data_IF_492608128774
#
_entry.id   IF_492608128774
#
_cell.length_a   1.000
_cell.length_b   1.000
_cell.length_c   1.000
_cell.angle_alpha   90.00
_cell.angle_beta   90.00
_cell.angle_gamma   90.00
#
_symmetry.space_group_name_H-M   'P 1'
#
loop_
_entity.id
_entity.type
_entity.pdbx_description
1 polymer ?
#
# COMPACT_ATOMS: atom_id res chain seq x y z
N UNK A 1 -52.56 16.76 -18.33
CA UNK A 1 -52.28 15.60 -17.86
C UNK A 1 -51.01 14.79 -19.19
N UNK A 2 -51.33 15.02 -19.98
CA UNK A 2 -49.76 14.79 -20.97
C UNK A 2 -48.80 15.07 -21.12
N UNK A 3 -48.38 16.65 -20.39
CA UNK A 3 -47.45 17.41 -20.00
C UNK A 3 -46.70 17.26 -18.67
N UNK A 4 -47.73 17.16 -18.13
CA UNK A 4 -46.94 16.26 -16.70
C UNK A 4 -46.78 15.11 -16.50
N UNK A 5 -47.24 14.30 -17.25
CA UNK A 5 -46.73 12.34 -17.26
C UNK A 5 -45.42 12.32 -17.77
N UNK A 6 -45.15 13.74 -19.34
CA UNK A 6 -44.06 13.45 -19.72
C UNK A 6 -43.05 14.25 -19.08
N UNK A 7 -42.93 15.06 -17.69
CA UNK A 7 -42.24 15.63 -17.40
C UNK A 7 -42.01 14.61 -15.79
N UNK A 8 -42.68 13.64 -15.75
CA UNK A 8 -42.48 12.78 -14.94
C UNK A 8 -41.33 11.74 -15.38
N UNK A 9 -41.81 11.23 -16.78
CA UNK A 9 -41.10 10.33 -16.86
C UNK A 9 -39.76 10.59 -17.52
N UNK A 10 -39.38 12.19 -18.06
CA UNK A 10 -37.99 12.40 -18.26
C UNK A 10 -37.19 12.98 -16.59
N UNK A 11 -37.86 13.14 -15.70
CA UNK A 11 -37.40 13.02 -15.06
C UNK A 11 -37.06 11.43 -14.30
N UNK A 12 -38.05 10.55 -14.32
CA UNK A 12 -37.42 9.31 -14.59
C UNK A 12 -36.28 8.74 -15.03
N UNK A 13 -36.19 8.77 -16.26
CA UNK A 13 -35.13 8.79 -16.86
C UNK A 13 -33.84 8.54 -16.63
N UNK A 14 -33.83 10.25 -16.45
CA UNK A 14 -32.59 11.08 -15.72
C UNK A 14 -32.03 10.34 -14.40
N UNK A 15 -32.86 10.03 -13.29
CA UNK A 15 -32.37 9.11 -12.76
C UNK A 15 -31.99 7.74 -12.35
N UNK A 16 -32.77 7.61 -13.41
CA UNK A 16 -32.45 5.78 -13.90
C UNK A 16 -30.61 6.04 -14.92
N UNK A 17 -30.43 7.22 -15.23
CA UNK A 17 -28.90 7.03 -15.97
C UNK A 17 -28.22 7.59 -14.68
N UNK A 18 -28.66 8.13 -14.00
CA UNK A 18 -27.05 7.49 -12.42
C UNK A 18 -27.05 6.82 -11.72
N UNK A 19 -27.94 5.27 -11.97
CA UNK A 19 -27.42 4.05 -11.72
C UNK A 19 -26.14 3.78 -12.55
N UNK A 20 -25.78 4.15 -13.99
CA UNK A 20 -24.65 3.02 -14.95
C UNK A 20 -23.41 3.65 -14.39
N UNK A 21 -22.65 2.70 -14.18
CA UNK A 21 -20.94 3.07 -13.61
C UNK A 21 -20.33 1.90 -14.62
N UNK A 22 -19.35 2.79 -15.30
CA UNK A 22 -18.25 1.87 -15.87
C UNK A 22 -17.11 1.88 -14.89
N UNK A 23 -16.39 -0.06 -15.05
CA UNK A 23 -15.72 -0.14 -14.46
C UNK A 23 -14.58 -0.35 -15.56
N UNK A 24 -13.43 -0.21 -15.29
CA UNK A 24 -11.99 -0.42 -16.20
C UNK A 24 -11.41 -1.66 -15.56
N UNK A 25 -10.46 -2.11 -16.61
CA UNK A 25 -9.96 -3.60 -16.17
C UNK A 25 -8.89 -2.92 -14.93
N UNK A 26 -8.92 -4.30 -14.24
CA UNK A 26 -8.15 -4.16 -13.16
C UNK A 26 -8.34 -3.29 -11.79
N UNK A 27 -10.24 -2.16 -11.93
CA UNK A 27 -10.57 -1.65 -10.45
C UNK A 27 -11.80 -2.48 -10.33
N UNK A 28 -12.08 -2.05 -8.97
CA UNK A 28 -13.53 -2.39 -8.38
C UNK A 28 -14.23 -1.28 -7.81
N UNK A 29 -15.31 -1.49 -7.49
CA UNK A 29 -15.92 -0.53 -7.13
C UNK A 29 -16.87 -1.04 -5.92
N UNK A 30 -16.79 -0.21 -4.60
CA UNK A 30 -17.62 -0.75 -3.17
C UNK A 30 -18.50 0.01 -3.38
N UNK A 31 -19.56 -0.19 -2.89
CA UNK A 31 -21.26 0.28 -3.17
C UNK A 31 -21.67 0.16 -1.39
N UNK A 32 -22.38 1.24 -1.32
CA UNK A 32 -23.01 1.44 0.31
C UNK A 32 -24.25 2.24 -0.71
N UNK A 33 -25.62 1.75 -0.22
CA UNK A 33 -26.85 2.40 0.12
C UNK A 33 -27.07 2.53 1.40
N UNK A 34 -27.40 4.22 1.51
CA UNK A 34 -27.38 4.74 2.90
C UNK A 34 -26.82 4.44 3.65
N UNK A 35 -25.47 3.92 3.91
CA UNK A 35 -24.24 3.44 4.70
C UNK A 35 -24.20 2.20 4.68
N UNK A 36 -25.16 1.42 4.39
CA UNK A 36 -24.89 0.05 4.63
C UNK A 36 -24.44 -0.50 3.02
N UNK A 37 -23.76 -1.28 3.18
CA UNK A 37 -22.83 -1.95 2.48
C UNK A 37 -24.01 -2.93 1.58
N UNK A 38 -23.51 -2.66 0.41
CA UNK A 38 -24.57 -3.45 -0.96
C UNK A 38 -23.88 -4.55 -1.42
N UNK A 39 -22.50 -4.37 -1.93
CA UNK A 39 -21.81 -5.28 -2.39
C UNK A 39 -20.44 -4.01 -3.18
N UNK A 40 -19.49 -5.52 -3.63
CA UNK A 40 -18.19 -5.07 -4.82
C UNK A 40 -18.28 -5.83 -6.07
N UNK A 41 -18.22 -4.82 -7.09
CA UNK A 41 -18.02 -4.96 -8.24
C UNK A 41 -16.40 -4.92 -8.78
N UNK A 42 -16.07 -5.97 -9.39
CA UNK A 42 -14.71 -6.43 -9.63
C UNK A 42 -14.71 -6.70 -11.79
N UNK A 43 -15.81 -7.18 -11.75
CA UNK A 43 -16.07 -6.87 -13.36
C UNK A 43 -15.78 -5.92 -14.04
N UNK A 44 -14.91 -5.88 -15.04
CA UNK A 44 -14.66 -4.68 -16.42
C UNK A 44 -16.14 -4.41 -16.71
N UNK A 45 -16.58 -3.30 -17.28
CA UNK A 45 -18.12 -3.20 -18.75
C UNK A 45 -18.66 -2.27 -17.67
N UNK A 46 -19.87 -2.06 -18.05
CA UNK A 46 -20.72 -1.68 -17.68
C UNK A 46 -21.64 -2.02 -17.28
N UNK A 47 -21.97 -1.21 -15.69
CA UNK A 47 -23.16 -2.35 -14.76
C UNK A 47 -24.42 -1.39 -14.49
N UNK A 48 -25.42 -1.71 -14.33
CA UNK A 48 -26.34 -0.96 -13.65
C UNK A 48 -26.59 -1.20 -12.11
N UNK A 49 -26.34 -0.29 -11.38
CA UNK A 49 -26.87 -0.42 -10.20
C UNK A 49 -27.77 0.41 -9.69
N UNK A 50 -28.16 0.37 -8.33
CA UNK A 50 -29.56 1.65 -7.59
C UNK A 50 -28.76 2.68 -7.95
N UNK A 51 -29.70 3.56 -8.44
CA UNK A 51 -28.97 4.63 -8.62
C UNK A 51 -28.64 5.69 -7.36
N UNK A 52 -29.39 5.27 -6.33
CA UNK A 52 -29.01 6.10 -5.20
C UNK A 52 -27.62 5.32 -4.21
N UNK A 53 -27.36 4.33 -5.09
CA UNK A 53 -25.68 3.83 -4.33
C UNK A 53 -24.64 4.68 -4.76
N UNK A 54 -24.18 4.71 -3.49
CA UNK A 54 -22.77 5.33 -3.65
C UNK A 54 -21.68 4.82 -3.54
N UNK A 55 -20.65 5.24 -4.04
CA UNK A 55 -19.56 4.48 -4.09
C UNK A 55 -18.67 5.17 -2.91
N UNK A 56 -18.25 3.71 -1.99
CA UNK A 56 -17.40 3.92 -0.72
C UNK A 56 -16.20 4.50 -1.08
N UNK A 57 -15.66 5.55 -0.79
CA UNK A 57 -14.36 6.15 -1.23
C UNK A 57 -12.70 5.29 -0.35
N UNK A 58 -11.85 4.73 -0.50
CA UNK A 58 -10.77 4.64 -0.26
C UNK A 58 -10.08 6.11 0.39
N UNK A 59 -10.20 6.43 1.83
CA UNK A 59 -10.07 7.95 2.60
C UNK A 59 -8.93 9.07 1.91
N UNK A 60 -7.66 8.21 1.71
CA UNK A 60 -6.58 8.83 1.02
C UNK A 60 -6.75 9.49 -0.09
N UNK A 61 -7.54 8.82 -1.31
CA UNK A 61 -7.30 9.42 -2.69
C UNK A 61 -8.61 10.39 -2.32
N UNK A 62 -9.59 10.70 -1.34
CA UNK A 62 -10.58 12.02 -1.46
C UNK A 62 -9.76 13.29 -0.59
N UNK A 63 -8.63 13.09 0.41
CA UNK A 63 -7.68 13.81 0.45
C UNK A 63 -6.88 14.62 -0.29
N UNK A 64 -5.80 14.06 -1.29
CA UNK A 64 -5.13 13.79 -2.48
C UNK A 64 -6.81 14.37 -3.65
N UNK A 65 -7.67 14.19 -3.56
CA UNK A 65 -8.47 14.93 -4.64
C UNK A 65 -9.07 16.18 -4.23
N UNK A 66 -9.14 16.70 -3.10
CA UNK A 66 -9.67 17.69 -2.40
C UNK A 66 -8.79 18.49 -2.30
N UNK A 67 -8.05 18.43 -1.85
CA UNK A 67 -6.35 19.12 -1.94
C UNK A 67 -6.10 19.55 -3.70
N UNK A 68 -6.07 18.65 -4.33
CA UNK A 68 -5.51 19.08 -5.41
C UNK A 68 -7.23 20.12 -6.35
N UNK A 69 -8.45 20.13 -5.91
CA UNK A 69 -9.15 20.63 -5.52
C UNK A 69 -9.18 22.08 -5.45
N UNK A 70 -9.06 22.26 -4.29
CA UNK A 70 -8.81 23.11 -3.46
C UNK A 70 -7.49 24.21 -3.66
N UNK A 71 -6.37 23.78 -4.04
CA UNK A 71 -5.30 24.37 -4.91
C UNK A 71 -5.94 24.83 -6.31
N UNK A 72 -6.54 24.12 -7.18
CA UNK A 72 -7.13 24.66 -8.57
C UNK A 72 -8.07 25.66 -8.46
N UNK A 73 -8.93 25.79 -7.17
CA UNK A 73 -10.42 27.09 -7.21
C UNK A 73 -9.24 28.49 -6.87
N UNK A 74 -8.33 28.17 -5.32
CA UNK A 74 -7.25 29.64 -5.14
C UNK A 74 -6.40 29.68 -5.95
N UNK A 75 -6.02 28.93 -7.36
CA UNK A 75 -5.11 29.73 -8.30
C UNK A 75 -5.76 29.82 -9.47
N UNK A 76 -6.41 31.05 -10.07
CA UNK A 76 -6.78 31.40 -11.21
C UNK A 76 -6.26 30.91 -12.22
N UNK A 77 -6.85 29.20 -12.01
CA UNK A 77 -6.25 28.09 -13.25
C UNK A 77 -7.35 27.75 -14.09
N UNK A 78 -6.83 27.54 -15.11
CA UNK A 78 -7.91 27.19 -16.00
C UNK A 78 -8.76 26.26 -16.19
N UNK A 79 -10.05 26.25 -17.29
CA UNK A 79 -10.97 25.20 -17.35
C UNK A 79 -10.38 23.85 -17.29
N UNK A 80 -9.35 23.61 -18.20
CA UNK A 80 -8.85 22.72 -18.18
C UNK A 80 -7.88 21.52 -17.24
N UNK A 81 -8.17 22.28 -16.32
CA UNK A 81 -7.05 22.04 -14.86
C UNK A 81 -8.50 21.59 -13.73
N UNK A 82 -9.19 22.27 -13.81
CA UNK A 82 -10.80 21.54 -13.17
C UNK A 82 -11.14 20.67 -13.72
N UNK A 83 -10.89 20.53 -14.94
CA UNK A 83 -11.98 19.19 -15.66
C UNK A 83 -10.63 17.99 -15.04
N UNK A 84 -9.43 18.31 -15.12
CA UNK A 84 -8.54 17.26 -14.57
C UNK A 84 -8.28 16.78 -12.86
N UNK A 85 -8.61 17.44 -12.41
CA UNK A 85 -9.54 17.75 -10.74
C UNK A 85 -10.88 16.86 -10.38
N UNK A 86 -11.52 16.92 -11.15
CA UNK A 86 -13.02 16.16 -11.66
C UNK A 86 -12.66 14.81 -11.88
N UNK A 87 -11.53 14.70 -13.24
CA UNK A 87 -11.95 13.26 -13.67
C UNK A 87 -10.89 12.43 -12.29
N UNK A 88 -9.74 13.16 -11.46
CA UNK A 88 -9.16 12.57 -10.47
C UNK A 88 -10.24 12.38 -9.32
N UNK A 89 -11.32 13.27 -8.93
CA UNK A 89 -12.14 12.50 -7.90
C UNK A 89 -12.95 11.40 -8.58
N UNK A 90 -13.39 11.15 -9.74
CA UNK A 90 -13.85 10.16 -10.24
C UNK A 90 -12.92 9.01 -10.37
N UNK A 91 -11.70 8.68 -10.77
CA UNK A 91 -11.64 8.01 -10.08
C UNK A 91 -11.06 7.26 -9.24
N UNK A 92 -10.85 8.68 -7.98
CA UNK A 92 -11.11 8.01 -6.48
C UNK A 92 -11.75 7.47 -6.03
N UNK A 93 -13.05 7.07 -6.19
CA UNK A 93 -14.39 6.37 -6.37
C UNK A 93 -13.56 4.77 -6.65
N UNK A 94 -12.76 4.74 -7.13
CA UNK A 94 -12.14 2.93 -7.53
C UNK A 94 -11.45 2.50 -6.48
N UNK A 95 -11.20 1.33 -6.49
CA UNK A 95 -9.51 0.78 -5.90
C UNK A 95 -9.07 -0.12 -7.06
N UNK A 96 -7.79 0.44 -6.87
CA UNK A 96 -7.20 0.14 -8.06
C UNK A 96 -6.46 -1.93 -7.43
N UNK A 97 -7.09 -2.84 -8.64
CA UNK A 97 -6.17 -4.17 -7.98
C UNK A 97 -4.75 -4.43 -8.63
N UNK A 98 -4.36 -3.46 -9.25
CA UNK A 98 -3.07 -3.72 -9.93
C UNK A 98 -2.09 -3.85 -9.23
N UNK A 99 -1.04 -4.53 -9.48
CA UNK A 99 0.49 -4.75 -8.58
C UNK A 99 0.42 -3.47 -9.08
N UNK A 100 1.56 -2.96 -7.55
CA UNK A 100 1.57 -1.58 -6.91
C UNK A 100 3.39 -1.72 -6.29
N UNK A 101 4.37 -1.26 -6.62
CA UNK A 101 5.57 -1.06 -5.43
C UNK A 101 5.47 0.09 -5.06
N UNK A 102 5.75 -0.54 -3.50
CA UNK A 102 6.34 0.51 -2.36
C UNK A 102 7.98 0.02 -2.03
N UNK A 103 8.48 1.70 -1.98
CA UNK A 103 9.30 1.58 -1.58
C UNK A 103 9.36 2.34 -0.35
N UNK A 104 9.71 1.27 0.61
CA UNK A 104 9.91 2.00 2.20
C UNK A 104 11.43 2.94 1.85
N UNK A 105 11.59 3.99 2.52
CA UNK A 105 12.50 4.92 3.20
C UNK A 105 13.77 4.22 3.56
N UNK A 106 14.89 4.41 3.91
CA UNK A 106 15.81 3.97 4.91
C UNK A 106 15.75 4.20 6.40
N UNK A 107 15.44 2.87 6.72
CA UNK A 107 15.10 2.92 8.42
C UNK A 107 16.38 2.67 9.07
N UNK A 108 16.89 3.27 10.11
CA UNK A 108 17.56 2.82 11.14
C UNK A 108 17.17 1.70 12.20
N UNK A 109 17.83 0.90 12.27
CA UNK A 109 17.09 -0.26 12.94
C UNK A 109 18.73 -0.75 14.11
N UNK A 110 18.27 -1.61 14.58
CA UNK A 110 19.41 -2.51 15.54
C UNK A 110 18.98 -4.23 15.31
N UNK A 111 20.53 -4.71 14.54
CA UNK A 111 20.48 -5.84 14.64
C UNK A 111 20.29 -6.87 15.68
N UNK A 112 20.72 -8.25 15.71
CA UNK A 112 20.59 -8.86 16.74
C UNK A 112 21.82 -8.64 17.73
N UNK A 113 23.02 -8.35 17.41
CA UNK A 113 24.20 -7.51 18.55
C UNK A 113 24.13 -6.45 18.48
N UNK A 114 22.60 -5.76 18.44
CA UNK A 114 22.66 -4.35 19.08
C UNK A 114 23.17 -3.33 18.02
N UNK A 115 23.72 -3.55 16.98
CA UNK A 115 24.81 -2.70 15.62
C UNK A 115 23.44 -1.67 14.84
N UNK A 116 23.37 -0.49 14.98
CA UNK A 116 22.47 0.71 14.30
C UNK A 116 22.73 0.20 12.84
N UNK A 117 21.95 -0.46 11.90
CA UNK A 117 22.07 -0.62 10.76
C UNK A 117 20.99 0.16 9.84
N UNK A 118 21.09 0.34 8.83
CA UNK A 118 20.08 1.11 7.64
C UNK A 118 19.45 0.01 6.84
N UNK A 119 18.61 -0.02 6.91
CA UNK A 119 18.00 -0.99 6.28
C UNK A 119 16.30 -0.26 5.28
N UNK A 120 16.61 -0.77 4.26
CA UNK A 120 15.25 -0.50 3.16
C UNK A 120 14.72 -1.26 2.42
N UNK A 121 13.27 -1.61 2.09
CA UNK A 121 12.64 -2.74 1.47
C UNK A 121 11.94 -2.14 0.18
N UNK A 122 11.49 -3.09 -0.55
CA UNK A 122 10.93 -2.92 -1.62
C UNK A 122 9.69 -3.44 -1.57
N UNK A 123 8.73 -3.24 -1.62
CA UNK A 123 7.57 -4.29 -1.29
C UNK A 123 6.55 -4.07 -2.41
N UNK A 124 6.33 -5.86 -2.95
CA UNK A 124 5.01 -5.57 -4.49
C UNK A 124 3.88 -6.19 -3.89
N UNK A 125 3.38 -5.45 -4.31
CA UNK A 125 1.71 -5.60 -3.71
C UNK A 125 0.65 -5.46 -4.44
N UNK A 126 -0.58 -5.94 -4.02
CA UNK A 126 -1.43 -5.54 -4.77
C UNK A 126 -3.05 -5.81 -3.77
N UNK A 127 -4.15 -4.94 -4.24
CA UNK A 127 -5.33 -5.34 -3.48
C UNK A 127 -6.28 -6.15 -4.15
N UNK A 128 -6.08 -7.89 -3.02
CA UNK A 128 -7.20 -8.44 -4.08
C UNK A 128 -8.76 -8.44 -3.60
N UNK A 129 -8.96 -8.03 -2.10
CA UNK A 129 -10.35 -7.78 -1.25
C UNK A 129 -10.34 -6.11 -1.32
N UNK A 130 -10.81 -5.25 -1.93
CA UNK A 130 -11.30 -4.06 -2.10
C UNK A 130 -12.56 -4.15 -1.24
N UNK A 131 -13.06 -4.36 -0.73
CA UNK A 131 -13.80 -4.15 0.82
C UNK A 131 -13.71 -4.32 1.76
N UNK A 132 -12.56 -5.25 1.87
CA UNK A 132 -11.48 -5.15 3.19
C UNK A 132 -10.83 -4.08 3.10
N UNK A 133 -10.14 -3.41 2.04
CA UNK A 133 -9.22 -2.22 1.94
C UNK A 133 -9.79 -1.12 2.14
N UNK A 134 -11.18 -1.20 2.02
CA UNK A 134 -12.15 0.27 1.86
C UNK A 134 -12.89 0.15 3.44
N UNK A 135 -13.26 -0.62 3.55
CA UNK A 135 -14.16 -0.90 5.27
C UNK A 135 -13.28 -0.88 6.19
N UNK A 136 -11.88 -2.32 6.54
CA UNK A 136 -11.61 -2.38 7.59
C UNK A 136 -10.52 -1.30 7.76
N UNK A 137 -9.92 -0.33 7.06
CA UNK A 137 -8.71 0.51 7.24
C UNK A 137 -8.77 1.59 6.37
N UNK A 138 -8.79 2.54 7.23
CA UNK A 138 -9.29 3.78 6.65
C UNK A 138 -7.68 4.26 5.82
N UNK A 139 -6.77 4.30 5.82
CA UNK A 139 -5.81 4.80 4.63
C UNK A 139 -4.89 3.26 4.47
N UNK A 140 -5.10 2.25 3.21
CA UNK A 140 -4.55 0.90 3.66
C UNK A 140 -2.94 0.95 2.58
N UNK A 141 -2.59 2.71 2.07
CA UNK A 141 -1.02 2.74 1.72
C UNK A 141 -0.61 2.95 3.24
N UNK A 142 -0.86 4.02 3.59
CA UNK A 142 -0.32 4.06 5.13
C UNK A 142 -0.54 3.02 6.28
N UNK A 143 -0.94 2.48 5.93
CA UNK A 143 -1.20 0.92 6.61
C UNK A 143 -0.14 -0.05 6.66
N UNK A 144 0.25 -0.44 5.21
CA UNK A 144 0.80 -1.12 4.71
C UNK A 144 2.48 -0.31 4.77
N UNK A 145 2.63 0.74 4.50
CA UNK A 145 3.93 1.33 5.43
C UNK A 145 4.19 1.22 6.63
N UNK A 146 3.28 1.34 7.67
CA UNK A 146 3.45 1.16 9.05
C UNK A 146 3.53 -0.84 9.22
N UNK A 147 3.06 -0.75 9.02
CA UNK A 147 3.20 -2.46 9.27
C UNK A 147 4.48 -2.56 8.22
N UNK A 148 4.81 -2.48 6.98
CA UNK A 148 6.62 -2.79 6.79
C UNK A 148 7.35 -2.67 7.44
N UNK A 149 7.41 -1.37 8.04
CA UNK A 149 8.36 -0.69 8.89
C UNK A 149 8.41 -1.53 10.15
N UNK A 150 7.64 -1.94 10.69
CA UNK A 150 7.18 -2.83 12.16
C UNK A 150 7.80 -4.34 12.00
N UNK A 151 7.32 -4.50 10.25
CA UNK A 151 8.43 -5.49 10.38
C UNK A 151 9.62 -6.19 9.95
N UNK A 152 10.18 -4.99 9.50
CA UNK A 152 11.57 -4.67 8.99
C UNK A 152 12.23 -4.26 10.43
N UNK A 153 11.98 -4.15 11.30
CA UNK A 153 12.21 -3.80 12.73
C UNK A 153 12.42 -4.73 13.13
N UNK A 154 11.21 -5.83 13.39
CA UNK A 154 10.83 -7.17 14.07
C UNK A 154 12.31 -8.23 13.78
N UNK A 155 12.46 -7.96 11.85
CA UNK A 155 12.70 -9.08 11.11
C UNK A 155 14.91 -9.03 11.61
N UNK A 156 14.83 -7.68 11.48
CA UNK A 156 16.22 -7.37 11.53
C UNK A 156 16.86 -7.50 12.97
N UNK A 157 15.87 -7.28 14.26
CA UNK A 157 16.46 -8.06 15.34
C UNK A 157 16.88 -9.00 15.41
N UNK A 158 16.38 -9.86 15.16
CA UNK A 158 16.33 -11.39 14.93
C UNK A 158 17.72 -12.07 13.90
N UNK A 159 18.48 -10.91 13.28
CA UNK A 159 19.83 -11.53 12.66
C UNK A 159 20.54 -10.56 12.53
N UNK A 160 22.18 -10.96 12.72
CA UNK A 160 23.07 -9.88 12.78
C UNK A 160 23.40 -9.90 11.43
N UNK A 161 24.46 -8.72 11.50
CA UNK A 161 24.51 -7.96 9.87
C UNK A 161 25.39 -8.38 9.23
N UNK A 162 26.52 -8.73 9.61
CA UNK A 162 27.67 -9.92 8.92
C UNK A 162 27.74 -10.88 10.79
N UNK A 163 28.37 -11.80 10.13
CA UNK A 163 29.54 -12.86 11.17
C UNK A 163 30.69 -11.93 11.80
N UNK A 164 30.90 -12.07 12.59
CA UNK A 164 32.08 -11.48 13.46
C UNK A 164 32.37 -13.03 13.69
N UNK A 165 33.24 -14.21 12.65
CA UNK A 165 33.82 -15.25 13.26
C UNK A 165 34.67 -15.47 14.33
N UNK A 166 34.12 -15.32 15.71
CA UNK A 166 34.73 -15.60 17.08
C UNK A 166 35.11 -17.34 16.69
N UNK A 167 36.19 -17.72 16.85
CA UNK A 167 36.51 -18.87 16.91
C UNK A 167 36.31 -20.22 17.28
N UNK A 168 35.13 -19.82 18.57
CA UNK A 168 34.78 -20.76 19.40
C UNK A 168 33.22 -21.62 19.23
N UNK A 169 32.44 -21.25 18.56
CA UNK A 169 31.11 -21.65 19.25
C UNK A 169 30.93 -22.83 17.54
N UNK A 170 30.13 -23.86 18.33
CA UNK A 170 29.73 -24.63 17.98
C UNK A 170 28.76 -24.51 16.05
N UNK A 171 28.75 -24.53 15.72
CA UNK A 171 28.77 -24.31 13.92
C UNK A 171 26.48 -24.68 13.72
N UNK A 172 25.81 -24.21 14.91
CA UNK A 172 24.92 -24.19 14.53
C UNK A 172 24.38 -23.68 12.89
N UNK A 173 23.64 -24.58 12.44
CA UNK A 173 23.80 -23.75 10.66
C UNK A 173 22.08 -23.03 10.94
N UNK A 174 21.49 -22.42 12.11
CA UNK A 174 20.72 -21.30 12.57
C UNK A 174 21.56 -19.80 12.97
N UNK A 175 22.73 -20.21 13.18
CA UNK A 175 23.93 -18.77 13.73
C UNK A 175 24.23 -18.77 12.12
N UNK A 176 23.98 -19.25 10.70
CA UNK A 176 24.57 -18.70 9.68
C UNK A 176 23.92 -17.55 9.14
N UNK A 177 22.87 -17.14 9.34
CA UNK A 177 21.70 -16.47 8.34
C UNK A 177 22.39 -15.35 9.08
N UNK A 178 22.96 -14.13 7.96
CA UNK A 178 23.30 -12.70 8.25
C UNK A 178 22.40 -12.05 7.22
N UNK A 179 21.95 -10.77 7.57
CA UNK A 179 21.28 -9.54 6.93
C UNK A 179 22.03 -9.35 5.63
N UNK A 180 23.32 -9.30 5.87
CA UNK A 180 23.97 -9.17 4.35
C UNK A 180 23.74 -10.37 3.57
N UNK A 181 24.59 -11.74 4.09
CA UNK A 181 24.49 -12.75 3.41
C UNK A 181 23.16 -13.65 2.82
N UNK A 182 22.13 -13.64 3.84
CA UNK A 182 20.82 -14.37 3.35
C UNK A 182 19.42 -13.78 3.25
N UNK A 183 19.91 -12.16 2.58
CA UNK A 183 18.74 -11.27 2.25
C UNK A 183 17.90 -11.91 1.59
N UNK A 184 17.73 -12.81 1.04
CA UNK A 184 16.44 -13.55 0.12
C UNK A 184 15.92 -14.29 0.93
N UNK A 185 16.82 -14.88 1.99
CA UNK A 185 15.68 -15.85 2.83
C UNK A 185 14.85 -14.87 3.73
N UNK A 186 15.86 -13.71 4.36
CA UNK A 186 14.58 -12.74 5.65
C UNK A 186 14.15 -11.75 4.69
N UNK A 187 13.98 -11.79 3.03
CA UNK A 187 12.90 -11.24 2.77
C UNK A 187 11.75 -12.52 2.59
N UNK A 188 11.83 -13.15 2.32
CA UNK A 188 10.88 -14.67 2.06
C UNK A 188 10.16 -14.29 3.45
N UNK A 189 11.13 -14.38 4.89
CA UNK A 189 10.11 -14.50 6.43
C UNK A 189 10.06 -13.17 6.47
N UNK A 190 10.36 -11.95 6.25
CA UNK A 190 9.65 -10.73 5.97
C UNK A 190 8.06 -10.51 5.33
N UNK A 191 8.34 -11.19 4.13
CA UNK A 191 7.03 -11.21 3.44
C UNK A 191 6.08 -12.40 3.69
N UNK A 192 6.35 -13.25 4.79
CA UNK A 192 5.38 -14.12 5.37
C UNK A 192 4.91 -13.31 6.61
N UNK A 193 5.83 -12.74 7.59
CA UNK A 193 5.12 -11.86 8.14
C UNK A 193 3.98 -10.33 8.14
N UNK A 194 4.50 -9.69 7.45
CA UNK A 194 3.97 -8.72 6.44
C UNK A 194 2.75 -9.21 6.01
N UNK A 195 2.33 -10.56 5.21
CA UNK A 195 0.97 -10.87 4.52
C UNK A 195 0.37 -11.15 5.76
N UNK A 196 0.66 -11.35 7.00
CA UNK A 196 -0.62 -12.31 7.94
C UNK A 196 -1.00 -10.90 8.30
N UNK A 197 -0.45 -9.85 8.97
CA UNK A 197 -0.60 -8.48 9.24
C UNK A 197 -1.20 -7.47 8.20
N UNK A 198 -1.40 -7.76 6.90
CA UNK A 198 -1.91 -6.81 5.77
C UNK A 198 -3.38 -7.91 5.55
N UNK A 199 -3.81 -8.93 5.61
CA UNK A 199 -4.85 -9.93 5.49
C UNK A 199 -5.65 -9.01 5.72
N UNK A 200 -6.13 -8.48 6.84
CA UNK A 200 -6.88 -8.21 7.15
C UNK A 200 -7.47 -6.64 6.87
N UNK A 201 -6.27 -5.92 5.58
CA UNK A 201 -6.71 -5.06 4.95
C UNK A 201 -6.95 -5.29 3.62
N UNK A 202 -7.23 -6.71 3.44
CA UNK A 202 -7.64 -7.37 2.17
C UNK A 202 -6.03 -7.40 0.70
N UNK A 203 -5.13 -6.75 1.49
CA UNK A 203 -3.61 -6.53 0.81
C UNK A 203 -3.05 -8.34 0.43
N UNK A 204 -2.76 -8.30 -1.05
CA UNK A 204 -1.95 -9.86 -0.99
C UNK A 204 -0.16 -9.14 -1.01
N UNK A 205 0.65 -9.51 -0.38
CA UNK A 205 1.95 -9.58 -0.67
C UNK A 205 2.61 -10.07 -1.73
N UNK A 206 3.05 -10.06 -2.99
CA UNK A 206 3.50 -10.83 -3.93
C UNK A 206 4.75 -11.17 -3.48
N UNK A 207 5.85 -9.98 -3.58
CA UNK A 207 7.54 -10.23 -3.25
C UNK A 207 7.54 -8.80 -2.04
N UNK A 208 9.04 -9.05 -1.63
CA UNK A 208 9.27 -8.48 -0.72
C UNK A 208 10.52 -8.75 -0.96
N UNK A 209 11.30 -7.77 -1.40
CA UNK A 209 12.77 -7.43 -1.41
C UNK A 209 13.64 -6.27 -0.55
N UNK A 210 14.84 -7.15 -0.22
CA UNK A 210 15.50 -5.62 0.96
C UNK A 210 16.30 -5.25 -0.79
N UNK A 211 16.16 -3.29 -0.28
CA UNK A 211 17.31 -3.15 -1.47
C UNK A 211 18.62 -2.49 -0.45
N UNK A 212 18.82 -1.73 0.40
CA UNK A 212 19.77 -1.31 0.80
C UNK A 212 19.80 -2.12 2.31
N UNK A 213 20.85 -2.74 2.86
CA UNK A 213 21.38 -2.60 4.23
C UNK A 213 22.87 -2.17 4.65
N UNK A 214 23.01 -1.48 5.28
CA UNK A 214 24.55 -0.94 5.29
C UNK A 214 24.62 -0.69 7.26
N UNK A 215 25.76 -0.65 7.90
CA UNK A 215 26.01 0.29 9.08
C UNK A 215 25.31 1.37 8.74
N UNK A 216 25.04 1.85 10.09
CA UNK A 216 24.84 3.66 10.09
C UNK A 216 25.91 3.98 10.09
N UNK A 217 26.03 5.05 9.46
CA UNK A 217 27.18 5.94 9.24
C UNK A 217 28.23 6.08 10.26
N UNK A 218 27.42 6.34 11.95
CA UNK A 218 28.15 6.55 12.61
C UNK A 218 28.74 5.24 13.30
N UNK A 219 28.61 4.33 13.12
CA UNK A 219 29.52 3.10 13.59
C UNK A 219 30.47 2.86 11.57
N UNK A 220 29.91 3.16 10.77
CA UNK A 220 30.39 2.18 9.80
C UNK A 220 32.21 2.37 9.43
N UNK A 221 33.00 3.30 10.19
CA UNK A 221 33.90 3.28 10.07
C UNK A 221 35.04 2.10 11.25
N UNK A 222 34.25 2.35 12.39
CA UNK A 222 34.83 1.46 13.61
C UNK A 222 34.50 0.03 12.97
N UNK A 223 33.53 -0.49 12.23
CA UNK A 223 33.28 -1.83 11.85
C UNK A 223 34.04 -1.86 10.81
N UNK A 224 34.43 -1.04 10.14
CA UNK A 224 35.65 -1.99 9.08
C UNK A 224 36.61 -1.48 9.27
N UNK A 225 36.87 -0.69 9.91
CA UNK A 225 38.48 -1.11 11.02
C UNK A 225 38.68 -2.50 11.53
N UNK A 226 37.07 -3.09 12.56
CA UNK A 226 37.33 -4.00 12.75
C UNK A 226 37.17 -5.16 12.21
N UNK A 227 36.83 -5.39 11.10
CA UNK A 227 36.73 -6.68 9.88
C UNK A 227 38.25 -6.33 9.31
N UNK A 228 38.74 -5.13 8.89
CA UNK A 228 40.00 -5.36 8.43
C UNK A 228 41.53 -5.91 9.64
N UNK A 229 41.04 -5.79 10.67
CA UNK A 229 42.23 -6.44 11.95
C UNK A 229 41.75 -7.86 12.25
N UNK A 230 40.72 -8.43 11.84
CA UNK A 230 40.38 -9.79 11.74
C UNK A 230 40.92 -10.58 10.40
N UNK A 231 40.96 -9.87 9.10
CA UNK A 231 41.60 -10.22 8.04
C UNK A 231 43.02 -10.32 7.96
N UNK A 232 43.54 -10.16 9.03
CA UNK A 232 45.01 -10.30 8.74
C UNK A 232 45.40 -11.08 10.15
#
# INVERSE_FOLDING_TARGET
VSLVLGILLCIASSISFAGLKVINPNEAIVLSLFGKYIGTIYENGFWYVNPFASAIYPQAKIAEAKNARLQAYAGKKSQAEVSASEAAIASAKKVSTKVCTFVNGNQKVNDKLGNPVEVSAIVIWKVVNATKAVLNVDYYKEYLSNQTDSTIRNVARLYPYDIIDDEDDEKDEINEKTLRGSATIIAEEMKKELASKVEDAGIEIVEVRLNQIAYAPEIAAAMLQRQQAIAV
#
